data_IF_780430075144
#
_entry.id   IF_780430075144
#
_cell.length_a   1.000
_cell.length_b   1.000
_cell.length_c   1.000
_cell.angle_alpha   90.00
_cell.angle_beta   90.00
_cell.angle_gamma   90.00
#
_symmetry.space_group_name_H-M   'P 1'
#
loop_
_entity.id
_entity.type
_entity.pdbx_description
1 polymer ?
#
# COMPACT_ATOMS: atom_id res chain seq x y z
N UNK A 1 -59.63 -57.76 7.16
CA UNK A 1 -59.14 -58.54 5.81
C UNK A 1 -58.38 -56.93 5.87
N UNK A 2 -56.95 -57.15 6.35
CA UNK A 2 -55.68 -58.04 6.14
C UNK A 2 -54.38 -57.32 6.94
N UNK A 3 -54.08 -57.59 8.60
CA UNK A 3 -52.90 -58.42 8.84
C UNK A 3 -52.26 -57.55 8.59
N UNK A 4 -51.53 -57.09 9.58
CA UNK A 4 -49.77 -57.29 9.65
C UNK A 4 -49.15 -58.24 9.83
N UNK A 5 -47.90 -58.08 8.93
CA UNK A 5 -46.70 -59.33 8.95
C UNK A 5 -45.60 -58.65 9.48
N UNK A 6 -44.88 -59.59 10.29
CA UNK A 6 -43.83 -59.39 10.99
C UNK A 6 -42.50 -59.50 9.58
N UNK A 7 -41.01 -58.81 10.46
CA UNK A 7 -40.22 -58.50 9.77
C UNK A 7 -39.34 -60.58 9.86
N UNK A 8 -39.58 -60.82 9.05
CA UNK A 8 -38.13 -61.81 8.87
C UNK A 8 -37.15 -61.75 8.72
N UNK A 9 -35.85 -61.98 9.37
CA UNK A 9 -34.47 -61.82 9.49
C UNK A 9 -33.99 -63.25 8.78
N UNK A 10 -33.34 -63.20 7.91
CA UNK A 10 -32.79 -64.07 7.27
C UNK A 10 -30.66 -63.31 7.15
N UNK A 11 -30.19 -64.76 7.23
CA UNK A 11 -29.20 -64.67 7.39
C UNK A 11 -28.08 -64.36 6.02
N UNK A 12 -27.28 -63.61 5.59
CA UNK A 12 -26.62 -63.28 5.16
C UNK A 12 -25.24 -64.04 5.23
N UNK A 13 -24.99 -65.06 4.16
CA UNK A 13 -23.78 -66.35 4.31
C UNK A 13 -22.69 -65.15 4.20
N UNK A 14 -21.06 -65.36 4.39
CA UNK A 14 -20.53 -64.46 4.15
C UNK A 14 -19.60 -65.39 3.59
N UNK A 15 -19.40 -65.15 2.07
CA UNK A 15 -18.51 -65.32 1.47
C UNK A 15 -16.79 -65.61 1.61
N UNK A 16 -15.88 -66.06 2.48
CA UNK A 16 -14.77 -65.65 2.50
C UNK A 16 -13.87 -65.39 1.48
N UNK A 17 -13.09 -64.15 1.04
CA UNK A 17 -12.09 -64.40 0.24
C UNK A 17 -12.48 -64.42 -1.22
N UNK A 18 -12.24 -63.37 -1.81
CA UNK A 18 -11.68 -62.98 -3.03
C UNK A 18 -10.62 -61.70 -2.75
N UNK A 19 -9.30 -62.08 -2.52
CA UNK A 19 -8.41 -61.40 -2.85
C UNK A 19 -7.85 -61.40 -4.46
N UNK A 20 -6.91 -59.46 -4.49
CA UNK A 20 -6.68 -59.29 -5.40
C UNK A 20 -7.57 -58.99 -6.46
N UNK A 21 -7.76 -57.87 -6.49
CA UNK A 21 -7.55 -56.82 -8.01
C UNK A 21 -7.80 -55.03 -7.79
N UNK A 22 -6.62 -54.59 -7.11
CA UNK A 22 -6.26 -52.93 -6.91
C UNK A 22 -5.05 -53.08 -7.14
N UNK A 23 -3.98 -52.94 -8.03
CA UNK A 23 -2.74 -51.91 -7.67
C UNK A 23 -2.44 -51.51 -6.75
N UNK A 24 -1.47 -51.20 -5.95
CA UNK A 24 -1.17 -50.13 -5.01
C UNK A 24 -0.82 -49.09 -5.51
N UNK A 25 -1.30 -48.17 -5.25
CA UNK A 25 -1.04 -46.81 -6.06
C UNK A 25 0.12 -46.37 -5.37
N UNK A 26 1.03 -45.83 -6.45
CA UNK A 26 2.25 -45.30 -6.22
C UNK A 26 2.00 -44.16 -5.14
N UNK A 27 2.60 -44.42 -4.03
CA UNK A 27 2.84 -43.26 -2.85
C UNK A 27 4.08 -42.28 -3.48
N UNK A 28 2.93 -41.37 -4.15
CA UNK A 28 4.03 -40.28 -4.62
C UNK A 28 4.73 -40.04 -3.73
N UNK A 29 5.74 -40.29 -3.67
CA UNK A 29 7.12 -39.26 -3.28
C UNK A 29 7.04 -38.01 -3.49
N UNK A 30 6.35 -37.28 -2.66
CA UNK A 30 6.55 -35.51 -2.81
C UNK A 30 8.28 -35.36 -2.59
N UNK A 31 8.78 -35.31 -4.34
CA UNK A 31 9.62 -35.18 -4.77
C UNK A 31 10.02 -33.22 -4.21
N UNK A 32 11.03 -33.04 -3.40
CA UNK A 32 11.05 -31.82 -3.09
C UNK A 32 11.04 -30.95 -4.26
N UNK A 33 10.53 -30.67 -5.03
CA UNK A 33 10.81 -29.90 -5.98
C UNK A 33 12.02 -28.65 -5.41
N UNK A 34 13.32 -28.56 -6.00
CA UNK A 34 13.61 -27.60 -6.21
C UNK A 34 12.43 -26.33 -6.80
N UNK A 35 11.95 -25.50 -5.28
CA UNK A 35 11.62 -24.34 -6.40
C UNK A 35 12.42 -23.54 -7.18
N UNK A 36 12.01 -23.60 -8.14
CA UNK A 36 12.71 -22.23 -9.16
C UNK A 36 13.13 -21.23 -8.16
N UNK A 37 14.30 -20.59 -8.11
CA UNK A 37 14.47 -19.81 -7.38
C UNK A 37 13.81 -18.28 -8.05
N UNK A 38 12.53 -17.88 -6.68
CA UNK A 38 12.11 -17.01 -6.85
C UNK A 38 12.96 -15.77 -7.37
N UNK A 39 12.41 -14.91 -8.78
CA UNK A 39 13.35 -13.84 -8.86
C UNK A 39 13.03 -12.91 -8.13
N UNK A 40 14.24 -12.33 -7.82
CA UNK A 40 14.61 -11.50 -6.86
C UNK A 40 13.17 -10.19 -7.04
N UNK A 41 12.24 -10.29 -5.80
CA UNK A 41 11.22 -9.05 -5.93
C UNK A 41 11.73 -7.89 -6.49
N UNK A 42 11.47 -7.07 -7.22
CA UNK A 42 11.77 -5.77 -7.40
C UNK A 42 10.88 -5.03 -6.57
N UNK A 43 11.19 -4.51 -5.64
CA UNK A 43 10.80 -3.26 -4.80
C UNK A 43 10.40 -2.00 -5.29
N UNK A 44 8.86 -1.85 -5.07
CA UNK A 44 8.92 -0.61 -5.59
C UNK A 44 9.37 0.24 -5.86
N UNK A 45 9.28 1.75 -6.09
CA UNK A 45 9.99 2.94 -6.49
C UNK A 45 9.38 4.10 -5.50
N UNK A 46 10.54 4.27 -4.60
CA UNK A 46 9.74 5.71 -4.24
C UNK A 46 9.49 7.05 -4.91
N UNK A 47 8.35 7.62 -5.00
CA UNK A 47 7.93 8.48 -5.15
C UNK A 47 7.54 9.93 -4.76
N UNK A 48 8.27 10.80 -4.15
CA UNK A 48 7.60 11.86 -3.66
C UNK A 48 6.17 12.24 -3.84
N UNK A 49 5.06 12.16 -3.05
CA UNK A 49 3.70 12.96 -3.77
C UNK A 49 4.02 14.48 -3.39
N UNK A 50 3.76 15.29 -4.00
CA UNK A 50 4.35 16.63 -4.13
C UNK A 50 5.68 16.76 -3.19
N UNK A 51 6.12 16.36 -3.96
CA UNK A 51 7.86 15.95 -3.18
C UNK A 51 7.73 15.29 -1.67
N UNK A 52 8.31 15.93 -0.49
CA UNK A 52 8.92 15.33 0.48
C UNK A 52 7.65 16.05 1.51
N UNK A 53 6.46 15.97 1.12
CA UNK A 53 5.46 17.14 1.39
C UNK A 53 4.69 16.84 2.86
N UNK A 54 5.29 15.66 3.84
CA UNK A 54 5.19 15.88 5.39
C UNK A 54 6.17 16.70 5.37
N UNK A 55 7.37 16.50 5.32
CA UNK A 55 8.47 17.67 6.23
C UNK A 55 8.53 19.20 5.19
N UNK A 56 8.08 19.62 4.41
CA UNK A 56 8.20 20.77 3.33
C UNK A 56 7.06 21.29 3.23
N UNK A 57 6.64 22.60 2.62
CA UNK A 57 5.58 22.57 1.48
C UNK A 57 5.24 21.99 0.22
N UNK A 58 4.29 21.36 0.26
CA UNK A 58 3.55 20.55 -1.18
C UNK A 58 3.90 21.63 -2.14
N UNK A 59 4.48 21.15 -2.99
CA UNK A 59 4.64 21.52 -4.13
C UNK A 59 5.59 22.32 -4.34
N UNK A 60 6.73 22.84 -3.92
CA UNK A 60 7.86 23.34 -3.95
C UNK A 60 8.91 22.86 -4.29
N UNK A 61 9.89 23.70 -4.94
CA UNK A 61 11.33 23.10 -4.87
C UNK A 61 12.28 22.70 -3.74
N UNK A 62 12.44 23.30 -2.27
CA UNK A 62 12.48 22.43 -1.65
C UNK A 62 11.98 21.58 -1.07
N UNK A 63 10.52 21.40 -1.29
CA UNK A 63 9.75 19.66 -1.34
C UNK A 63 10.75 18.57 -2.35
N UNK A 64 10.59 19.23 -3.60
CA UNK A 64 11.67 18.41 -4.29
C UNK A 64 12.79 18.23 -4.51
N UNK A 65 13.30 18.99 -4.15
CA UNK A 65 14.84 18.68 -3.31
C UNK A 65 15.01 17.64 -2.35
N UNK A 66 14.31 17.72 -1.12
CA UNK A 66 14.22 17.09 -0.22
C UNK A 66 13.87 15.65 -0.17
N UNK A 67 12.67 15.63 -1.32
CA UNK A 67 13.05 13.74 -1.69
C UNK A 67 14.07 13.33 -2.76
N UNK A 68 14.51 14.33 -3.50
CA UNK A 68 15.40 13.71 -4.12
C UNK A 68 17.45 13.35 -3.24
N UNK A 69 16.96 14.39 -2.51
CA UNK A 69 18.28 14.35 -1.16
C UNK A 69 17.84 13.05 -0.25
N UNK A 70 16.51 12.76 -0.01
CA UNK A 70 16.37 11.45 0.12
C UNK A 70 16.86 10.05 -0.09
N UNK A 71 16.96 10.02 -1.81
CA UNK A 71 17.07 9.17 -2.97
C UNK A 71 15.59 8.50 -3.00
N UNK A 72 14.45 9.40 -3.30
CA UNK A 72 13.68 9.23 -4.30
C UNK A 72 13.61 9.21 -5.58
N UNK A 73 13.17 7.74 -6.21
CA UNK A 73 13.17 7.27 -7.62
C UNK A 73 12.74 8.64 -8.73
N UNK A 74 11.84 9.30 -7.88
CA UNK A 74 11.04 9.86 -8.75
C UNK A 74 10.19 11.56 -7.70
N UNK A 75 9.86 12.76 -8.61
CA UNK A 75 8.70 13.23 -7.40
C UNK A 75 7.73 13.77 -8.49
N UNK A 76 6.27 13.73 -7.34
CA UNK A 76 4.96 13.65 -8.36
C UNK A 76 4.89 15.37 -8.14
N UNK A 77 4.28 15.94 -8.65
CA UNK A 77 3.43 17.62 -8.75
C UNK A 77 2.83 17.54 -9.57
N UNK A 78 1.77 18.58 -8.91
CA UNK A 78 0.20 18.67 -10.08
C UNK A 78 0.60 20.11 -10.83
N UNK A 79 -0.18 19.98 -11.64
CA UNK A 79 -0.40 21.65 -13.15
C UNK A 79 -1.36 22.17 -13.07
N UNK A 80 -1.09 23.40 -13.19
CA UNK A 80 -2.48 24.46 -13.35
C UNK A 80 -1.81 25.77 -14.26
N UNK A 81 -2.35 26.18 -15.11
CA UNK A 81 -1.89 27.11 -16.02
C UNK A 81 -2.66 28.98 -15.62
N UNK A 82 -1.55 29.62 -15.17
CA UNK A 82 -2.17 30.84 -14.63
C UNK A 82 -3.09 31.73 -16.01
N UNK A 83 -3.32 33.11 -16.15
CA UNK A 83 -4.45 33.55 -16.64
C UNK A 83 -3.11 33.96 -18.03
N UNK A 84 -2.00 34.61 -17.71
CA UNK A 84 -0.61 35.09 -18.57
C UNK A 84 -0.31 33.57 -19.27
N UNK A 85 -0.43 32.38 -19.15
CA UNK A 85 0.32 31.60 -19.80
C UNK A 85 1.60 30.55 -19.16
N UNK A 86 1.21 31.21 -17.60
CA UNK A 86 2.55 30.55 -16.97
C UNK A 86 2.06 28.70 -16.17
N UNK A 87 2.84 27.78 -16.42
CA UNK A 87 2.71 27.12 -16.13
C UNK A 87 2.92 26.55 -14.54
N UNK A 88 1.96 26.72 -13.51
CA UNK A 88 2.95 26.72 -12.29
C UNK A 88 2.25 24.89 -11.48
N UNK A 89 3.21 24.51 -10.46
CA UNK A 89 3.40 23.55 -9.60
C UNK A 89 2.27 23.82 -8.29
N UNK A 90 0.81 23.43 -8.32
CA UNK A 90 0.21 23.59 -7.66
C UNK A 90 -0.95 22.37 -7.99
N UNK A 91 -1.84 22.06 -6.31
CA UNK A 91 -2.30 20.71 -6.27
C UNK A 91 -4.27 21.59 -6.57
N UNK A 92 -4.48 22.97 -5.55
CA UNK A 92 -5.98 22.66 -5.73
C UNK A 92 -6.01 23.87 -7.01
N UNK A 93 -7.54 24.16 -7.51
CA UNK A 93 -7.49 25.54 -8.46
C UNK A 93 -7.38 27.01 -8.02
N UNK A 94 -7.73 26.58 -6.41
CA UNK A 94 -7.68 28.03 -5.73
C UNK A 94 -6.14 27.74 -4.55
N UNK A 95 -5.94 29.12 -4.62
CA UNK A 95 -4.47 29.43 -3.84
C UNK A 95 -5.06 29.31 -2.57
N UNK A 96 -5.89 29.22 -1.48
CA UNK A 96 -6.61 29.63 -0.34
C UNK A 96 -5.81 28.36 0.56
N UNK A 97 -5.78 27.12 0.32
CA UNK A 97 -5.18 26.08 1.25
C UNK A 97 -4.23 26.32 1.84
N UNK A 98 -3.30 26.58 0.79
CA UNK A 98 -1.66 26.18 1.00
C UNK A 98 -1.12 27.73 0.77
N UNK A 99 -1.25 28.68 0.72
CA UNK A 99 -0.66 29.81 0.10
C UNK A 99 -1.30 30.93 1.11
N UNK A 100 -0.48 32.34 1.58
CA UNK A 100 -0.88 33.24 1.75
C UNK A 100 -2.09 34.30 1.01
N UNK A 101 -2.23 33.55 -0.06
CA UNK A 101 -3.49 34.30 -1.21
C UNK A 101 -4.29 33.60 -1.67
N UNK A 102 -5.38 33.66 -2.15
CA UNK A 102 -6.63 33.46 -2.73
C UNK A 102 -7.04 33.44 -3.68
N UNK A 103 -8.09 33.25 -4.89
CA UNK A 103 -8.33 32.89 -5.94
C UNK A 103 -8.12 31.96 -6.86
N UNK A 104 -8.72 31.65 -7.45
CA UNK A 104 -8.25 30.90 -8.97
C UNK A 104 -7.10 31.13 -9.69
N UNK A 105 -6.41 29.95 -10.15
CA UNK A 105 -4.88 30.42 -10.42
C UNK A 105 -5.10 30.47 -11.90
N UNK A 106 -6.12 30.36 -12.72
CA UNK A 106 -6.65 30.16 -14.27
C UNK A 106 -7.10 31.50 -14.60
N UNK A 107 -7.51 32.57 -13.07
CA UNK A 107 -7.94 33.82 -13.36
C UNK A 107 -7.23 34.67 -12.79
N UNK A 108 -5.79 34.89 -12.44
CA UNK A 108 -4.87 35.31 -12.00
C UNK A 108 -3.88 35.66 -12.88
N UNK A 109 -3.27 36.34 -13.37
CA UNK A 109 -1.76 36.78 -13.62
C UNK A 109 -0.54 36.00 -12.66
N UNK A 110 0.17 35.43 -13.54
CA UNK A 110 2.03 35.38 -12.85
C UNK A 110 2.55 36.35 -12.77
N UNK A 111 2.78 36.69 -13.50
CA UNK A 111 3.45 38.22 -13.25
C UNK A 111 2.83 39.98 -13.16
N UNK A 112 3.56 40.40 -12.53
CA UNK A 112 3.47 41.96 -12.16
C UNK A 112 3.15 42.11 -11.16
N UNK A 113 3.11 43.57 -10.24
CA UNK A 113 2.87 43.76 -9.03
C UNK A 113 2.15 43.51 -7.65
N UNK A 114 0.80 42.75 -8.61
CA UNK A 114 -0.04 41.43 -7.78
C UNK A 114 -0.33 40.12 -7.98
N UNK A 115 0.93 39.96 -8.68
CA UNK A 115 1.43 38.95 -9.42
C UNK A 115 1.35 37.61 -8.45
N UNK A 116 0.91 36.38 -9.03
CA UNK A 116 1.19 34.99 -7.83
C UNK A 116 2.59 34.91 -8.15
N UNK A 117 3.84 35.52 -9.00
CA UNK A 117 5.23 35.57 -8.35
C UNK A 117 5.72 35.90 -6.90
N UNK A 118 5.08 36.77 -6.13
CA UNK A 118 5.34 37.11 -4.97
C UNK A 118 4.18 36.09 -4.15
N UNK A 119 3.26 34.97 -4.31
CA UNK A 119 2.70 34.56 -3.29
C UNK A 119 3.55 33.80 -2.84
N UNK A 120 3.29 33.06 -1.51
CA UNK A 120 3.73 32.25 -0.36
C UNK A 120 3.42 31.28 -0.21
N UNK A 121 3.95 30.09 0.23
CA UNK A 121 3.43 28.86 0.45
C UNK A 121 3.10 29.34 2.31
N UNK A 122 1.82 28.65 3.03
CA UNK A 122 2.03 29.04 4.49
C UNK A 122 2.42 27.61 5.33
N UNK A 123 2.92 27.46 4.84
CA UNK A 123 3.80 25.97 5.51
C UNK A 123 5.46 26.60 5.41
N UNK A 124 6.03 26.37 6.84
CA UNK A 124 7.53 26.40 6.41
C UNK A 124 8.52 25.76 5.88
N UNK A 125 9.21 25.91 5.33
CA UNK A 125 9.87 27.31 4.99
C UNK A 125 8.73 27.87 3.77
N UNK A 126 9.17 29.36 4.14
CA UNK A 126 7.97 29.89 3.41
C UNK A 126 8.30 29.98 1.64
N UNK A 127 7.54 29.62 1.00
CA UNK A 127 8.73 29.46 -0.21
C UNK A 127 7.40 30.42 -1.53
N UNK A 128 7.91 30.38 -2.27
CA UNK A 128 6.88 30.90 -4.35
C UNK A 128 6.82 29.47 -4.38
N UNK A 129 5.48 29.21 -4.79
CA UNK A 129 5.04 28.22 -6.14
C UNK A 129 5.92 27.95 -7.13
N UNK A 130 7.05 26.98 -7.41
CA UNK A 130 7.50 26.74 -8.28
C UNK A 130 6.89 26.96 -9.96
N UNK A 131 7.24 27.85 -10.48
CA UNK A 131 7.17 27.17 -12.20
C UNK A 131 7.06 25.89 -12.48
N UNK A 132 6.62 25.55 -13.94
CA UNK A 132 7.18 23.90 -14.58
C UNK A 132 8.58 24.19 -15.11
N UNK A 133 8.92 25.27 -16.03
CA UNK A 133 9.90 25.45 -16.39
C UNK A 133 11.02 25.30 -15.22
N UNK A 134 10.84 26.12 -13.74
CA UNK A 134 11.78 25.79 -12.46
C UNK A 134 11.88 24.55 -12.26
N UNK A 135 10.89 23.68 -12.12
CA UNK A 135 10.94 21.99 -11.98
C UNK A 135 11.74 21.66 -12.85
N UNK A 136 11.89 21.95 -14.47
CA UNK A 136 12.76 21.40 -15.44
C UNK A 136 13.98 21.39 -15.01
N UNK A 137 14.17 22.74 -15.05
CA UNK A 137 15.30 23.00 -14.81
C UNK A 137 16.11 22.29 -13.77
N UNK A 138 15.37 22.38 -12.27
CA UNK A 138 15.65 20.89 -11.21
C UNK A 138 16.25 19.74 -11.74
N UNK A 139 15.46 19.30 -12.35
CA UNK A 139 15.43 18.05 -12.89
C UNK A 139 15.98 17.62 -14.11
N UNK A 140 17.25 19.02 -15.01
CA UNK A 140 18.13 18.92 -15.59
C UNK A 140 19.28 19.15 -15.10
N UNK A 141 19.42 19.23 -14.04
CA UNK A 141 20.85 19.27 -13.40
C UNK A 141 21.41 17.70 -13.30
N UNK A 142 22.34 17.68 -13.19
CA UNK A 142 23.39 16.66 -13.85
C UNK A 142 23.23 15.64 -12.57
N UNK A 143 23.11 16.20 -11.56
CA UNK A 143 23.04 15.29 -10.27
C UNK A 143 21.59 15.06 -10.33
N UNK A 144 20.60 15.26 -10.77
CA UNK A 144 19.06 15.08 -10.77
C UNK A 144 18.43 14.06 -12.23
N UNK A 145 19.76 13.63 -12.81
CA UNK A 145 18.94 12.87 -14.41
C UNK A 145 18.72 11.18 -14.16
N UNK A 146 18.72 10.93 -13.03
CA UNK A 146 18.37 9.88 -12.62
C UNK A 146 16.66 9.83 -12.35
N UNK A 147 16.15 10.74 -11.83
CA UNK A 147 14.77 11.51 -11.43
C UNK A 147 13.92 11.31 -12.12
N UNK A 148 13.05 10.72 -12.29
CA UNK A 148 11.46 10.57 -12.39
C UNK A 148 10.45 11.75 -12.36
N UNK A 149 9.54 11.89 -12.92
CA UNK A 149 9.02 13.12 -12.78
C UNK A 149 7.59 12.96 -13.05
N UNK A 150 6.75 12.21 -12.25
CA UNK A 150 4.90 12.37 -12.63
C UNK A 150 4.63 13.61 -12.64
N UNK A 151 3.43 14.04 -13.77
CA UNK A 151 2.88 15.73 -13.80
C UNK A 151 1.29 15.64 -13.95
N UNK A 152 0.73 15.19 -12.36
CA UNK A 152 -0.54 15.48 -12.50
C UNK A 152 -1.45 16.11 -13.20
N UNK A 153 -1.99 16.03 -14.66
CA UNK A 153 -2.64 16.90 -15.03
C UNK A 153 -4.58 17.50 -14.39
N UNK A 154 -4.69 18.63 -13.92
CA UNK A 154 -5.34 18.94 -13.40
C UNK A 154 -6.52 18.96 -14.65
N UNK A 155 -8.22 18.94 -14.15
CA UNK A 155 -8.76 18.67 -15.18
C UNK A 155 -9.35 19.93 -15.22
N UNK A 156 -9.67 21.05 -14.41
CA UNK A 156 -9.67 22.58 -14.79
C UNK A 156 -8.41 23.41 -15.97
N UNK A 157 -7.60 22.37 -16.18
CA UNK A 157 -6.83 22.87 -17.36
C UNK A 157 -7.46 23.02 -18.41
N UNK A 158 -7.59 23.86 -19.82
CA UNK A 158 -7.89 23.72 -21.23
C UNK A 158 -6.22 22.45 -22.00
N UNK A 159 -6.82 21.35 -22.44
CA UNK A 159 -5.51 20.23 -22.22
C UNK A 159 -5.17 20.74 -23.58
N UNK A 160 -4.70 21.50 -24.92
CA UNK A 160 -4.45 21.72 -25.97
C UNK A 160 -3.43 23.04 -24.83
N UNK A 161 -3.84 23.70 -24.49
CA UNK A 161 -3.08 25.12 -23.99
C UNK A 161 -2.22 24.60 -23.18
N UNK A 162 -2.52 23.71 -22.13
CA UNK A 162 -1.45 23.51 -21.04
C UNK A 162 -0.15 22.58 -21.70
N UNK A 163 -0.71 21.55 -22.45
CA UNK A 163 -0.04 20.57 -23.39
C UNK A 163 1.17 21.41 -24.39
N UNK A 164 0.48 22.06 -24.73
CA UNK A 164 1.63 23.37 -26.10
C UNK A 164 2.75 24.03 -25.57
N UNK A 165 2.20 24.53 -24.05
CA UNK A 165 2.93 25.00 -23.05
C UNK A 165 3.77 24.26 -22.30
N UNK A 166 3.51 22.69 -22.16
CA UNK A 166 4.72 22.14 -21.31
C UNK A 166 5.85 21.79 -22.47
N UNK A 167 5.09 21.37 -23.66
CA UNK A 167 5.54 21.17 -24.97
C UNK A 167 6.91 22.28 -25.54
N UNK A 168 6.57 23.38 -25.26
CA UNK A 168 7.94 24.36 -25.45
C UNK A 168 8.78 24.63 -24.24
N UNK A 169 8.41 24.02 -23.07
CA UNK A 169 9.10 24.16 -22.07
C UNK A 169 10.23 22.74 -22.14
N UNK A 170 9.37 22.23 -22.70
CA UNK A 170 10.55 20.91 -22.54
C UNK A 170 10.96 20.58 -23.71
N UNK A 171 10.87 21.31 -24.90
CA UNK A 171 11.63 21.01 -25.69
C UNK A 171 12.72 22.11 -26.02
N UNK A 172 12.47 23.27 -25.03
CA UNK A 172 13.37 24.58 -25.12
C UNK A 172 15.01 24.24 -24.31
N UNK A 173 14.76 22.69 -23.81
CA UNK A 173 15.98 22.09 -22.63
C UNK A 173 17.06 21.84 -23.57
N UNK A 174 18.27 21.37 -23.76
CA UNK A 174 19.32 20.62 -24.64
C UNK A 174 19.04 19.01 -23.92
N UNK A 175 19.13 18.59 -25.56
CA UNK A 175 18.78 17.12 -25.45
C UNK A 175 17.46 16.54 -24.85
N UNK A 176 16.79 17.35 -24.68
CA UNK A 176 15.58 16.85 -24.07
C UNK A 176 14.93 15.43 -24.32
N UNK A 177 14.94 15.14 -25.68
CA UNK A 177 14.53 14.11 -26.45
C UNK A 177 14.94 13.00 -25.36
N UNK A 178 16.03 12.79 -25.08
CA UNK A 178 17.05 11.89 -24.18
C UNK A 178 17.21 11.61 -23.27
N UNK A 179 17.37 13.02 -22.30
CA UNK A 179 18.14 13.51 -21.19
C UNK A 179 16.68 13.71 -20.28
N UNK A 180 15.45 14.12 -20.90
CA UNK A 180 13.97 14.89 -20.38
C UNK A 180 13.35 14.45 -20.52
N UNK A 181 12.44 14.05 -21.47
CA UNK A 181 11.10 13.34 -22.14
C UNK A 181 10.83 11.93 -21.56
N UNK A 182 11.94 11.01 -21.62
CA UNK A 182 11.74 9.58 -21.32
C UNK A 182 11.43 9.40 -19.75
N UNK A 183 11.74 10.27 -18.84
CA UNK A 183 11.24 10.88 -17.35
C UNK A 183 10.17 11.18 -17.27
N UNK A 184 9.61 11.91 -17.90
CA UNK A 184 8.21 12.64 -17.53
C UNK A 184 7.45 11.79 -18.16
N UNK A 185 6.04 11.75 -16.84
CA UNK A 185 5.07 10.68 -16.98
C UNK A 185 3.86 11.53 -17.05
N UNK A 186 3.17 11.21 -17.52
CA UNK A 186 2.00 12.79 -17.61
C UNK A 186 0.35 11.83 -16.57
N UNK A 187 0.11 12.42 -16.13
CA UNK A 187 -1.04 11.75 -15.33
C UNK A 187 -2.15 12.73 -15.46
N UNK A 188 -3.44 11.50 -16.03
CA UNK A 188 -4.60 11.76 -16.48
C UNK A 188 -5.52 11.57 -15.50
N UNK A 189 -6.61 12.63 -15.23
CA UNK A 189 -7.83 12.11 -14.68
C UNK A 189 -8.97 11.89 -15.61
N UNK A 190 -9.04 12.52 -16.64
CA UNK A 190 -10.01 12.70 -17.28
C UNK A 190 -9.56 12.34 -18.95
N UNK A 191 -10.76 11.53 -19.76
CA UNK A 191 -10.31 10.88 -21.31
C UNK A 191 -10.29 11.97 -22.33
N UNK A 192 -10.66 13.12 -21.34
CA UNK A 192 -10.59 14.50 -22.59
C UNK A 192 -9.29 14.76 -23.11
N UNK A 193 -7.81 14.50 -22.17
CA UNK A 193 -6.28 14.84 -22.08
C UNK A 193 -5.57 14.09 -22.66
N UNK A 194 -6.36 12.91 -23.23
CA UNK A 194 -5.70 11.47 -23.72
C UNK A 194 -5.25 12.08 -25.29
N UNK A 195 -5.97 12.59 -25.81
CA UNK A 195 -6.08 12.86 -27.37
C UNK A 195 -5.23 14.05 -27.83
N UNK A 196 -4.69 14.78 -26.53
CA UNK A 196 -4.49 16.48 -26.91
C UNK A 196 -2.95 16.19 -26.42
N UNK A 197 -2.85 15.21 -25.07
CA UNK A 197 -1.30 14.47 -24.79
C UNK A 197 -0.76 13.66 -25.75
N UNK A 198 -1.43 12.87 -26.63
CA UNK A 198 -1.22 12.59 -28.01
C UNK A 198 -0.64 13.29 -29.05
N UNK A 199 -1.41 14.45 -29.36
CA UNK A 199 -1.04 15.53 -30.42
C UNK A 199 0.69 15.73 -29.94
N UNK A 200 0.38 16.93 -28.87
CA UNK A 200 1.18 17.78 -28.07
C UNK A 200 2.58 17.50 -27.32
N UNK A 201 2.28 15.84 -26.32
CA UNK A 201 3.38 15.56 -26.03
C UNK A 201 3.65 14.07 -26.26
N UNK A 202 3.35 13.44 -27.64
CA UNK A 202 3.69 12.05 -28.18
C UNK A 202 5.03 11.24 -27.85
N UNK A 203 5.95 11.92 -26.89
CA UNK A 203 7.29 11.56 -26.67
C UNK A 203 6.92 10.73 -25.05
N UNK A 204 5.98 11.75 -23.89
CA UNK A 204 5.53 11.21 -22.57
C UNK A 204 5.09 9.95 -22.70
N UNK A 205 5.05 9.45 -21.52
CA UNK A 205 4.56 8.49 -21.23
C UNK A 205 2.85 8.82 -20.60
N UNK A 206 2.07 8.00 -20.49
CA UNK A 206 0.55 8.60 -20.15
C UNK A 206 0.32 7.42 -18.81
N UNK A 207 -0.13 7.63 -17.98
CA UNK A 207 -0.58 7.41 -16.43
C UNK A 207 -2.32 7.49 -16.55
N UNK A 208 -2.84 7.00 -15.88
CA UNK A 208 -4.30 7.17 -15.36
C UNK A 208 -4.40 7.06 -14.34
N UNK A 209 -4.76 8.17 -13.58
CA UNK A 209 -4.83 8.61 -12.02
C UNK A 209 -6.39 8.39 -11.77
N UNK A 210 -6.56 8.10 -11.15
CA UNK A 210 -7.74 7.34 -10.26
C UNK A 210 -8.18 6.23 -9.55
N UNK A 211 -9.59 6.56 -8.92
CA UNK A 211 -9.80 5.67 -7.89
C UNK A 211 -10.82 4.12 -8.25
N UNK A 212 -10.72 4.19 -9.50
CA UNK A 212 -12.06 3.12 -9.86
C UNK A 212 -11.39 2.40 -11.30
N UNK A 213 -11.28 1.03 -10.74
CA UNK A 213 -10.03 -0.40 -11.78
C UNK A 213 -11.39 -0.27 -12.70
N UNK A 214 -13.12 -0.20 -12.45
CA UNK A 214 -14.03 -0.14 -13.70
C UNK A 214 -13.58 0.89 -14.83
N UNK A 215 -13.63 2.45 -14.45
CA UNK A 215 -13.54 3.60 -15.21
C UNK A 215 -11.94 3.58 -15.52
N UNK A 216 -10.76 3.09 -15.07
CA UNK A 216 -9.30 2.62 -15.57
C UNK A 216 -9.37 1.81 -16.98
N UNK A 217 -10.20 0.79 -16.53
CA UNK A 217 -10.25 -0.69 -17.72
C UNK A 217 -11.20 0.15 -18.84
N UNK A 218 -12.01 0.72 -18.97
CA UNK A 218 -13.04 1.79 -19.91
C UNK A 218 -12.57 2.61 -20.53
N UNK A 219 -11.92 3.75 -19.64
CA UNK A 219 -11.67 5.00 -20.63
C UNK A 219 -10.41 4.61 -21.04
N UNK A 220 -9.00 4.64 -20.12
CA UNK A 220 -7.64 4.56 -20.23
C UNK A 220 -7.12 3.75 -20.56
N UNK A 221 -7.27 1.74 -20.75
CA UNK A 221 -6.71 0.68 -20.87
C UNK A 221 -5.90 1.09 -21.91
N UNK A 222 -6.52 1.25 -23.04
CA UNK A 222 -6.02 1.44 -24.19
C UNK A 222 -4.41 2.22 -24.44
N UNK A 223 -4.52 3.32 -23.80
CA UNK A 223 -3.76 4.61 -24.11
C UNK A 223 -2.39 4.78 -22.97
N UNK A 224 -2.92 3.88 -21.75
CA UNK A 224 -1.90 4.28 -20.35
C UNK A 224 -1.17 3.01 -20.16
N UNK A 225 0.22 3.08 -20.34
CA UNK A 225 1.15 1.97 -20.16
C UNK A 225 0.94 2.11 -18.28
N UNK A 226 0.62 3.17 -17.66
CA UNK A 226 0.66 2.93 -15.99
C UNK A 226 -0.49 3.43 -15.97
N UNK A 227 -1.20 3.22 -14.34
CA UNK A 227 -1.84 3.15 -13.62
C UNK A 227 -2.02 3.32 -12.49
N UNK A 228 -1.96 4.80 -11.94
CA UNK A 228 -1.71 5.56 -10.46
C UNK A 228 -3.05 5.58 -9.46
N UNK A 229 -3.30 4.44 -8.95
CA UNK A 229 -4.42 4.32 -8.63
C UNK A 229 -4.76 4.10 -6.81
N UNK A 230 -6.07 4.98 -6.22
CA UNK A 230 -5.71 5.28 -4.97
C UNK A 230 -5.75 3.72 -4.29
N UNK A 231 -4.76 3.60 -3.30
CA UNK A 231 -4.49 2.68 -2.66
C UNK A 231 -5.72 1.47 -2.18
N UNK A 232 -6.95 2.03 -1.69
CA UNK A 232 -8.51 1.43 -1.49
C UNK A 232 -8.76 1.35 -2.28
N UNK A 233 -8.62 1.59 -3.46
CA UNK A 233 -9.40 1.27 -4.60
C UNK A 233 -8.94 -0.46 -4.95
N UNK A 234 -7.24 -0.48 -4.64
CA UNK A 234 -7.13 -1.75 -5.23
C UNK A 234 -7.15 -2.60 -3.83
N UNK A 235 -7.84 -2.54 -3.05
CA UNK A 235 -8.00 -3.37 -1.47
C UNK A 235 -9.34 -4.72 -1.92
N UNK A 236 -10.01 -4.13 -2.68
CA UNK A 236 -11.02 -4.97 -3.26
C UNK A 236 -10.64 -6.02 -4.00
N UNK A 237 -12.07 -7.04 -4.09
CA UNK A 237 -11.71 -8.42 -4.93
C UNK A 237 -11.48 -7.61 -6.28
N UNK A 238 -12.38 -6.67 -6.93
CA UNK A 238 -12.00 -6.22 -8.11
C UNK A 238 -10.85 -5.43 -8.10
N UNK A 239 -9.77 -4.64 -7.35
CA UNK A 239 -8.86 -3.93 -7.36
C UNK A 239 -7.75 -5.41 -7.46
N UNK A 240 -7.48 -6.26 -6.60
CA UNK A 240 -7.50 -7.46 -7.07
C UNK A 240 -6.75 -8.11 -8.54
N UNK A 241 -8.09 -8.37 -8.90
CA UNK A 241 -8.36 -8.57 -10.45
C UNK A 241 -7.79 -7.33 -11.36
N UNK A 242 -7.66 -6.17 -10.91
CA UNK A 242 -7.20 -4.94 -11.91
C UNK A 242 -5.59 -5.19 -11.68
N UNK A 243 -4.98 -5.60 -10.45
CA UNK A 243 -3.65 -6.00 -10.24
C UNK A 243 -3.57 -7.15 -10.98
N UNK A 244 -3.72 -8.21 -11.19
CA UNK A 244 -3.56 -9.25 -12.50
C UNK A 244 -3.81 -8.82 -13.93
N UNK A 245 -4.69 -8.08 -14.54
CA UNK A 245 -4.63 -7.60 -15.54
C UNK A 245 -3.14 -6.87 -15.91
N UNK A 246 -3.31 -5.67 -15.16
CA UNK A 246 -1.71 -4.77 -15.64
C UNK A 246 -0.59 -5.61 -15.84
N UNK A 247 -0.33 -6.35 -14.01
CA UNK A 247 0.97 -7.72 -14.83
C UNK A 247 0.85 -8.61 -15.94
N UNK A 248 -0.66 -9.09 -16.08
CA UNK A 248 -0.43 -9.77 -17.59
C UNK A 248 -0.41 -9.41 -18.70
N UNK A 249 -0.68 -8.06 -19.16
CA UNK A 249 -0.15 -6.91 -20.11
C UNK A 249 0.84 -5.50 -19.72
N UNK A 250 1.76 -5.83 -18.88
CA UNK A 250 3.18 -5.61 -18.76
C UNK A 250 2.58 -3.85 -18.46
N UNK A 251 1.71 -4.04 -17.74
CA UNK A 251 0.90 -2.30 -17.18
C UNK A 251 1.84 -1.87 -15.95
N UNK A 252 2.60 -1.11 -15.98
CA UNK A 252 2.89 -0.44 -14.41
C UNK A 252 1.66 -0.24 -13.41
N UNK A 253 1.75 -0.04 -12.04
CA UNK A 253 0.65 -0.03 -10.97
C UNK A 253 1.94 1.25 -10.14
N UNK A 254 1.48 2.53 -9.92
CA UNK A 254 1.77 3.42 -8.93
C UNK A 254 0.31 3.16 -8.30
N UNK A 255 0.74 3.44 -6.68
CA UNK A 255 -0.39 3.67 -5.71
C UNK A 255 -0.18 4.86 -5.02
N UNK A 256 -1.29 5.56 -4.47
CA UNK A 256 -1.01 6.76 -3.94
C UNK A 256 -2.24 6.88 -2.66
N UNK A 257 -2.31 7.74 -1.97
CA UNK A 257 -1.20 8.03 -1.29
C UNK A 257 -0.43 7.48 -0.40
N UNK A 258 -0.19 6.75 -0.20
CA UNK A 258 0.87 5.48 1.01
C UNK A 258 1.82 6.05 2.00
N UNK A 259 1.07 6.54 3.23
CA UNK A 259 1.94 7.25 4.30
C UNK A 259 2.48 6.21 5.81
N UNK A 260 1.16 4.96 5.42
CA UNK A 260 1.19 4.16 6.44
C UNK A 260 2.19 2.67 6.18
N UNK A 261 3.55 2.34 6.98
CA UNK A 261 4.35 1.84 6.78
C UNK A 261 3.90 0.21 6.65
N UNK A 262 2.40 0.39 7.22
CA UNK A 262 1.54 -1.32 7.02
C UNK A 262 1.18 -1.26 5.62
N UNK A 263 0.43 -0.40 5.14
CA UNK A 263 -0.04 -0.20 3.49
C UNK A 263 1.57 0.05 3.01
N UNK A 264 2.41 0.34 2.81
CA UNK A 264 3.63 0.01 2.05
C UNK A 264 4.10 -1.24 1.47
N UNK A 265 3.98 -2.20 3.04
CA UNK A 265 4.27 -3.64 3.10
C UNK A 265 3.36 -4.09 2.33
N UNK A 266 2.04 -4.14 2.52
CA UNK A 266 0.65 -4.40 1.40
C UNK A 266 1.12 -4.00 -0.15
N UNK A 267 1.26 -3.30 -0.31
CA UNK A 267 1.70 -2.62 -1.93
C UNK A 267 2.56 -3.11 -2.25
N UNK A 268 3.85 -3.61 -1.24
CA UNK A 268 4.84 -4.35 -1.76
C UNK A 268 4.21 -6.00 -2.02
N UNK A 269 3.80 -6.28 -1.19
CA UNK A 269 2.91 -7.90 -1.67
C UNK A 269 2.68 -7.87 -2.87
N UNK A 270 1.84 -6.85 -2.70
CA UNK A 270 0.81 -7.23 -4.40
C UNK A 270 1.96 -6.63 -5.46
N UNK A 271 2.92 -6.12 -5.19
CA UNK A 271 3.98 -5.98 -6.39
C UNK A 271 3.91 -4.85 -7.62
N UNK A 272 3.57 -4.06 -6.75
CA UNK A 272 3.06 -2.57 -7.50
C UNK A 272 4.22 -2.08 -7.69
N UNK A 273 4.55 -1.00 -8.82
CA UNK A 273 5.92 -0.79 -9.19
C UNK A 273 6.24 0.30 -8.61
N UNK A 274 5.44 1.36 -8.27
CA UNK A 274 5.68 2.66 -7.26
C UNK A 274 4.74 2.68 -6.19
N UNK A 275 5.17 3.13 -5.31
CA UNK A 275 4.91 4.04 -3.87
C UNK A 275 4.66 5.54 -4.07
N UNK A 276 3.66 5.98 -4.02
CA UNK A 276 3.86 7.46 -4.13
C UNK A 276 3.39 8.16 -2.60
N UNK A 277 4.34 8.67 -2.12
CA UNK A 277 4.38 8.57 -0.88
C UNK A 277 4.92 10.27 -0.29
N UNK A 278 4.02 11.14 1.06
CA UNK A 278 4.48 12.38 1.29
C UNK A 278 5.67 12.03 2.20
N UNK A 279 6.01 10.98 2.51
CA UNK A 279 7.23 10.16 3.99
C UNK A 279 8.07 9.45 3.03
N UNK A 280 8.87 9.79 2.22
CA UNK A 280 9.80 9.44 1.10
C UNK A 280 11.13 8.67 2.27
N UNK A 281 11.28 9.52 2.86
CA UNK A 281 12.11 8.47 3.92
C UNK A 281 11.70 7.32 5.07
N UNK A 282 10.50 7.16 5.44
CA UNK A 282 9.63 6.55 5.62
C UNK A 282 9.57 5.16 4.97
N UNK A 283 9.55 5.38 3.72
CA UNK A 283 9.54 3.87 2.36
C UNK A 283 10.70 3.72 2.16
N UNK A 284 11.66 4.56 2.00
CA UNK A 284 13.28 4.16 1.96
C UNK A 284 14.09 3.22 2.90
N UNK A 285 13.55 4.14 4.18
CA UNK A 285 13.86 3.15 5.12
C UNK A 285 13.46 1.29 5.44
N UNK A 286 12.25 1.44 4.92
CA UNK A 286 11.24 0.06 5.07
C UNK A 286 11.78 -0.39 4.10
N UNK A 287 12.07 0.27 2.78
CA UNK A 287 12.65 -0.55 1.30
C UNK A 287 14.05 -1.15 1.64
N UNK A 288 14.58 -0.61 2.60
CA UNK A 288 15.85 -0.96 2.80
C UNK A 288 16.17 -1.89 3.99
N UNK A 289 15.20 -1.82 4.69
CA UNK A 289 14.92 -3.17 5.58
C UNK A 289 14.32 -4.29 5.10
N UNK A 290 13.44 -4.53 4.25
CA UNK A 290 12.48 -5.49 3.25
C UNK A 290 13.87 -6.19 2.46
N UNK A 291 14.58 -5.15 1.58
CA UNK A 291 16.04 -5.71 1.00
C UNK A 291 16.98 -6.63 1.83
N UNK A 292 17.15 -6.63 3.13
CA UNK A 292 18.51 -6.70 3.91
C UNK A 292 17.54 -8.19 4.50
N UNK A 293 16.34 -8.12 4.51
CA UNK A 293 15.24 -9.68 4.90
C UNK A 293 15.55 -10.36 3.96
N UNK A 294 15.13 -9.95 2.56
CA UNK A 294 15.56 -10.71 1.13
C UNK A 294 16.47 -11.39 1.01
N UNK A 295 17.74 -10.78 1.34
CA UNK A 295 19.27 -10.70 1.14
C UNK A 295 19.55 -12.15 2.13
N UNK A 296 19.46 -11.87 3.43
CA UNK A 296 19.51 -12.77 4.42
C UNK A 296 18.70 -14.10 4.25
N UNK A 297 17.65 -14.47 4.28
CA UNK A 297 16.81 -15.77 3.67
C UNK A 297 17.43 -16.13 2.16
N UNK A 298 17.98 -15.83 1.42
CA UNK A 298 18.94 -16.24 0.55
C UNK A 298 20.34 -16.76 0.96
N UNK A 299 20.66 -16.16 2.04
CA UNK A 299 22.52 -16.70 2.87
C UNK A 299 22.21 -18.05 3.09
N UNK A 300 20.74 -17.62 3.64
CA UNK A 300 20.41 -18.95 4.45
C UNK A 300 20.02 -20.35 3.81
N UNK A 301 19.53 -19.73 2.74
CA UNK A 301 19.37 -20.87 1.57
C UNK A 301 20.19 -21.59 0.84
N UNK A 302 21.34 -20.39 0.35
CA UNK A 302 22.61 -20.83 -0.10
C UNK A 302 24.03 -21.78 1.06
N UNK A 303 23.27 -21.47 2.42
CA UNK A 303 23.94 -22.01 3.58
C UNK A 303 23.47 -23.51 3.28
N UNK A 304 22.53 -24.05 3.38
CA UNK A 304 21.81 -25.24 3.66
C UNK A 304 22.09 -26.06 2.18
N UNK A 305 22.55 -25.40 1.43
CA UNK A 305 22.80 -25.94 0.26
C UNK A 305 24.21 -26.89 0.12
N UNK A 306 25.19 -26.19 1.38
CA UNK A 306 26.01 -26.74 0.80
C UNK A 306 27.32 -27.52 2.11
N UNK A 307 26.41 -27.92 2.46
CA UNK A 307 26.69 -29.50 4.16
C UNK A 307 26.90 -30.77 3.23
N UNK A 308 28.05 -30.54 3.36
CA UNK A 308 28.42 -32.33 3.02
C UNK A 308 27.71 -33.14 4.24
N UNK A 309 26.61 -34.15 3.43
CA UNK A 309 26.40 -35.23 4.38
C UNK A 309 27.49 -36.58 4.29
N UNK A 310 27.90 -36.14 5.75
CA UNK A 310 28.80 -37.33 6.05
C UNK A 310 28.16 -38.40 5.83
N UNK A 311 28.65 -39.72 5.91
CA UNK A 311 28.00 -41.18 5.65
C UNK A 311 27.58 -41.44 7.69
N UNK A 312 26.74 -41.96 7.63
CA UNK A 312 25.84 -42.43 8.65
C UNK A 312 26.60 -44.19 8.77
N UNK A 313 28.10 -44.32 9.55
CA UNK A 313 27.94 -45.64 9.92
C UNK A 313 27.48 -46.35 10.87
N UNK A 314 26.22 -47.41 10.46
CA UNK A 314 25.48 -48.25 11.19
C UNK A 314 26.51 -49.54 11.92
N UNK A 315 27.04 -49.06 12.94
CA UNK A 315 27.33 -49.80 14.15
C UNK A 315 26.48 -49.57 15.53
N UNK A 316 25.92 -50.99 15.73
CA UNK A 316 25.09 -51.49 16.88
C UNK A 316 26.59 -51.29 17.74
N UNK A 317 26.51 -50.70 19.37
CA UNK A 317 27.54 -51.31 20.10
C UNK A 317 26.21 -50.96 21.57
N UNK A 318 26.01 -52.17 22.17
CA UNK A 318 25.54 -52.58 23.10
C UNK A 318 26.42 -52.68 24.49
N UNK A 319 26.75 -52.02 24.93
CA UNK A 319 26.80 -52.48 26.39
C UNK A 319 26.80 -51.53 27.32
N UNK A 320 26.25 -51.67 28.94
CA UNK A 320 25.49 -51.23 30.10
C UNK A 320 26.11 -50.84 30.99
N UNK A 321 25.28 -50.18 31.96
CA UNK A 321 25.32 -49.21 33.35
C UNK A 321 26.22 -49.89 33.75
N UNK A 322 26.71 -49.07 34.72
CA UNK A 322 26.66 -49.47 36.12
C UNK A 322 26.63 -47.67 37.21
N UNK A 323 25.58 -47.34 37.63
CA UNK A 323 25.32 -47.18 39.31
C UNK A 323 26.49 -45.54 39.59
N UNK A 324 25.87 -44.88 40.09
CA UNK A 324 26.20 -44.03 41.14
C UNK A 324 27.06 -42.69 40.76
N UNK A 325 27.04 -41.31 40.78
CA UNK A 325 26.37 -40.69 41.86
C UNK A 325 25.84 -38.94 41.85
N UNK A 326 24.92 -38.67 42.38
CA UNK A 326 24.14 -37.45 42.70
C UNK A 326 25.17 -35.90 42.26
N UNK A 327 24.53 -34.86 41.47
CA UNK A 327 24.79 -33.57 42.02
C UNK A 327 23.47 -33.15 41.29
N UNK A 328 22.85 -32.10 41.53
CA UNK A 328 21.86 -31.37 41.14
C UNK A 328 22.04 -30.64 40.04
N UNK A 329 21.42 -30.03 39.10
CA UNK A 329 20.52 -28.88 38.73
C UNK A 329 20.13 -28.61 37.73
N UNK A 330 18.96 -27.79 38.15
CA UNK A 330 17.51 -27.84 37.34
C UNK A 330 17.66 -27.88 35.68
N UNK A 331 16.78 -27.78 34.88
CA UNK A 331 16.01 -27.57 34.18
C UNK A 331 14.82 -27.21 33.46
N UNK A 332 14.44 -26.43 33.09
CA UNK A 332 12.58 -26.11 33.04
C UNK A 332 12.77 -26.70 31.84
N UNK A 333 11.11 -27.42 31.95
CA UNK A 333 10.27 -27.99 31.52
C UNK A 333 9.74 -27.67 29.89
N UNK A 334 9.83 -28.93 28.62
CA UNK A 334 8.57 -28.48 27.44
C UNK A 334 7.36 -28.49 27.98
N UNK A 335 6.38 -27.51 27.26
CA UNK A 335 5.14 -27.62 27.79
C UNK A 335 4.75 -28.10 26.14
N UNK A 336 3.97 -29.05 25.87
CA UNK A 336 2.99 -29.56 24.95
C UNK A 336 1.66 -28.59 24.30
N UNK A 337 1.74 -28.35 23.39
CA UNK A 337 0.41 -27.74 22.93
C UNK A 337 -0.24 -28.23 22.34
N UNK A 338 -1.84 -28.70 22.97
CA UNK A 338 -2.72 -29.74 22.37
C UNK A 338 -3.67 -28.28 21.29
N UNK A 339 -4.37 -28.95 20.61
CA UNK A 339 -5.09 -28.07 19.33
C UNK A 339 -6.25 -27.93 20.25
N UNK A 340 -6.77 -26.36 20.28
CA UNK A 340 -8.07 -26.43 21.04
C UNK A 340 -9.21 -25.99 19.91
N UNK A 341 -9.88 -26.93 20.07
CA UNK A 341 -11.60 -26.51 19.09
C UNK A 341 -12.08 -25.06 19.42
N UNK A 342 -12.73 -24.45 18.91
CA UNK A 342 -13.73 -23.19 18.45
C UNK A 342 -15.47 -24.16 18.88
N UNK A 343 -15.63 -23.86 20.36
CA UNK A 343 -17.26 -23.41 20.69
C UNK A 343 -17.47 -22.15 21.20
N UNK A 344 -18.55 -21.38 20.16
CA UNK A 344 -19.02 -20.22 20.64
C UNK A 344 -19.41 -20.39 21.62
N UNK A 345 -19.49 -18.69 22.65
CA UNK A 345 -20.75 -18.50 23.43
C UNK A 345 -20.21 -17.34 24.00
N UNK A 346 -21.14 -16.60 23.97
CA UNK A 346 -20.94 -14.75 24.36
C UNK A 346 -21.51 -14.86 25.90
N UNK A 347 -20.23 -14.07 26.61
CA UNK A 347 -20.79 -13.32 27.95
C UNK A 347 -20.36 -14.26 29.24
N UNK A 348 -19.43 -13.50 29.41
CA UNK A 348 -18.84 -12.94 31.00
C UNK A 348 -17.10 -12.11 30.60
N UNK A 349 -17.53 -11.12 30.49
CA UNK A 349 -16.30 -9.94 31.21
C UNK A 349 -16.11 -9.37 32.19
N UNK A 350 -15.65 -10.20 33.40
CA UNK A 350 -15.45 -9.62 34.55
C UNK A 350 -14.65 -10.11 35.64
N UNK A 351 -13.30 -10.46 34.81
CA UNK A 351 -12.57 -11.21 36.34
C UNK A 351 -11.05 -11.39 35.64
N UNK A 352 -10.03 -10.81 35.40
CA UNK A 352 -8.55 -10.55 35.05
C UNK A 352 -8.40 -9.74 34.42
N UNK A 353 -8.59 -8.66 34.95
CA UNK A 353 -7.71 -7.25 35.40
C UNK A 353 -7.03 -7.33 36.83
N UNK A 354 -6.05 -8.54 37.06
CA UNK A 354 -5.57 -8.42 38.30
C UNK A 354 -4.38 -9.43 38.35
N UNK A 355 -3.15 -9.17 38.42
CA UNK A 355 -2.04 -10.00 38.73
C UNK A 355 -1.40 -9.43 37.23
N UNK A 356 -0.34 -8.40 36.84
CA UNK A 356 0.77 -8.45 36.20
C UNK A 356 0.88 -7.09 37.01
N UNK A 357 1.09 -6.94 38.16
CA UNK A 357 1.98 -5.58 38.65
C UNK A 357 2.99 -6.58 39.83
N UNK A 358 4.02 -7.07 39.59
CA UNK A 358 4.60 -7.38 41.11
C UNK A 358 6.08 -8.22 39.87
N UNK A 359 7.28 -7.09 39.52
CA UNK A 359 8.60 -7.45 39.09
C UNK A 359 8.75 -6.39 38.61
N UNK A 360 10.00 -5.74 38.52
CA UNK A 360 10.73 -4.32 38.14
C UNK A 360 10.39 -3.53 38.06
N UNK A 361 10.91 -2.00 38.70
CA UNK A 361 10.40 -0.22 39.09
C UNK A 361 11.75 0.23 37.95
N UNK A 362 11.53 1.27 37.87
CA UNK A 362 11.88 2.16 36.97
C UNK A 362 12.42 2.33 35.68
N UNK A 363 12.44 3.00 34.38
CA UNK A 363 12.66 4.04 33.86
C UNK A 363 12.15 4.44 32.82
N UNK A 364 11.02 5.81 32.57
CA UNK A 364 10.72 6.78 31.33
C UNK A 364 9.43 6.64 31.03
N UNK A 365 8.71 8.03 30.53
CA UNK A 365 7.60 7.78 30.38
C UNK A 365 7.23 7.18 28.82
N UNK A 366 6.00 6.61 28.85
CA UNK A 366 5.64 6.49 27.16
C UNK A 366 4.05 6.91 27.16
N UNK A 367 4.54 7.70 25.63
CA UNK A 367 3.30 8.75 25.05
C UNK A 367 1.67 7.87 25.14
N UNK A 368 0.95 8.07 25.36
CA UNK A 368 -0.39 7.05 25.54
C UNK A 368 -1.09 7.42 24.57
N UNK A 369 -1.02 6.12 23.20
CA UNK A 369 -1.63 5.96 22.02
C UNK A 369 -3.21 5.58 22.50
N UNK A 370 -4.70 6.57 22.08
CA UNK A 370 -5.63 6.38 22.09
C UNK A 370 -5.92 5.35 21.61
N UNK A 371 -6.51 3.84 22.00
CA UNK A 371 -7.52 3.06 21.37
C UNK A 371 -8.68 3.09 20.75
N UNK A 372 -9.22 3.59 19.75
CA UNK A 372 -10.03 3.23 19.03
C UNK A 372 -11.32 2.00 19.30
N UNK A 373 -12.29 1.83 19.20
CA UNK A 373 -12.90 0.66 19.60
C UNK A 373 -14.29 1.02 19.29
N UNK A 374 -14.79 0.56 18.14
CA UNK A 374 -15.88 0.60 16.95
C UNK A 374 -16.24 -0.29 17.19
N UNK A 375 -17.54 0.30 18.08
CA UNK A 375 -18.96 -0.87 18.84
C UNK A 375 -20.06 -0.79 17.59
N UNK A 376 -20.36 -1.59 16.73
CA UNK A 376 -21.35 -1.82 15.72
C UNK A 376 -22.86 -1.88 16.84
N UNK A 377 -23.55 -1.08 16.80
CA UNK A 377 -25.14 -1.07 17.31
C UNK A 377 -25.85 -1.53 16.32
N UNK A 378 -26.83 -1.95 16.25
CA UNK A 378 -27.96 -2.44 15.16
C UNK A 378 -28.93 -1.50 15.46
N UNK A 379 -29.31 -0.59 14.62
CA UNK A 379 -30.25 0.37 14.50
C UNK A 379 -31.51 0.02 14.93
N UNK A 380 -32.05 0.59 16.03
CA UNK A 380 -33.39 1.00 16.53
C UNK A 380 -33.28 1.46 18.06
N UNK A 381 -32.67 2.24 18.41
CA UNK A 381 -32.89 3.17 19.59
C UNK A 381 -32.45 4.74 18.98
N UNK A 382 -33.39 5.67 19.47
CA UNK A 382 -33.37 6.75 19.48
C UNK A 382 -32.53 7.41 21.30
N UNK A 383 -31.43 8.18 21.05
CA UNK A 383 -31.18 8.61 22.60
C UNK A 383 -31.30 10.43 22.66
N UNK A 384 -32.04 10.74 23.54
CA UNK A 384 -32.18 11.55 24.29
C UNK A 384 -31.32 12.69 24.74
N UNK A 385 -30.38 13.65 24.65
CA UNK A 385 -28.99 14.39 24.78
C UNK A 385 -28.93 14.94 26.46
N UNK A 386 -30.21 14.64 26.62
CA UNK A 386 -29.99 15.38 28.35
C UNK A 386 -30.18 14.24 29.56
N UNK A 387 -31.02 13.25 29.44
CA UNK A 387 -31.26 11.81 30.65
C UNK A 387 -30.87 10.64 30.39
N UNK A 388 -30.66 10.29 29.37
CA UNK A 388 -30.37 8.53 28.77
C UNK A 388 -30.77 7.47 29.16
N UNK A 389 -32.06 8.04 29.22
CA UNK A 389 -33.34 6.62 28.65
C UNK A 389 -33.70 6.17 27.38
N UNK A 390 -34.12 5.03 27.60
CA UNK A 390 -34.49 4.52 25.78
C UNK A 390 -35.65 3.87 25.93
N UNK A 391 -36.62 4.49 24.82
CA UNK A 391 -37.81 3.42 24.95
C UNK A 391 -37.69 3.70 23.48
N UNK A 392 -39.11 2.07 22.85
CA UNK A 392 -38.92 1.42 22.07
C UNK A 392 -40.65 1.74 21.77
N UNK A 393 -40.47 2.62 20.53
CA UNK A 393 -41.58 1.92 19.58
C UNK A 393 -41.84 2.63 17.93
N UNK A 394 -42.67 1.76 17.40
CA UNK A 394 -42.37 1.77 15.55
C UNK A 394 -42.54 2.50 14.31
N UNK A 395 -41.62 2.83 13.09
CA UNK A 395 -42.29 3.51 11.92
C UNK A 395 -41.18 3.21 10.88
N UNK A 396 -41.26 2.70 9.83
CA UNK A 396 -40.16 2.30 8.65
C UNK A 396 -39.65 3.29 7.74
N UNK A 397 -38.22 2.73 7.31
CA UNK A 397 -37.62 2.50 6.51
C UNK A 397 -37.38 3.89 5.08
N UNK A 398 -36.04 4.37 5.46
CA UNK A 398 -35.39 4.84 4.83
C UNK A 398 -34.18 5.70 5.21
N UNK A 399 -32.99 5.65 4.43
CA UNK A 399 -31.66 6.43 5.14
C UNK A 399 -31.10 5.84 6.10
N UNK A 400 -29.94 5.43 5.62
CA UNK A 400 -28.57 4.92 6.39
C UNK A 400 -27.78 5.78 6.26
N UNK A 401 -27.59 6.29 7.78
CA UNK A 401 -26.15 7.36 7.76
C UNK A 401 -25.52 7.36 9.33
N UNK A 402 -24.43 6.84 8.55
CA UNK A 402 -23.01 6.39 9.79
C UNK A 402 -22.93 7.75 10.67
N UNK A 403 -22.89 7.97 11.68
CA UNK A 403 -22.34 9.43 12.67
C UNK A 403 -21.06 8.28 13.61
N UNK A 404 -20.17 8.95 13.56
CA UNK A 404 -19.15 8.83 14.72
C UNK A 404 -19.35 9.55 15.60
N UNK A 405 -18.91 8.88 16.82
CA UNK A 405 -19.13 10.08 18.51
C UNK A 405 -18.11 9.20 19.08
N UNK A 406 -17.07 10.75 19.34
CA UNK A 406 -16.18 10.30 20.66
C UNK A 406 -16.24 10.47 22.18
N UNK A 407 -16.08 9.10 22.82
CA UNK A 407 -16.64 9.12 24.14
C UNK A 407 -15.21 9.22 24.81
N UNK A 408 -14.79 10.49 25.56
CA UNK A 408 -13.51 10.05 26.34
C UNK A 408 -13.93 10.01 27.71
N UNK A 409 -13.40 8.91 28.31
CA UNK A 409 -13.52 8.20 29.72
C UNK A 409 -12.00 8.63 30.58
N UNK A 410 -12.46 9.60 31.18
CA UNK A 410 -11.29 9.95 32.22
C UNK A 410 -10.80 8.66 33.18
N UNK A 411 -9.88 8.17 33.15
CA UNK A 411 -9.78 7.20 34.45
C UNK A 411 -8.53 7.85 35.11
#
# INVERSE_FOLDING_TARGET
MLALRPLRRTPILIPTRLSTLFPPSPIRTCKRGLMAPVPPMKLPQCWGHRGASSRYPENTLASFEAAIRDGADGIESDVHVSLDDVVVMFHDPDLRRTTDSQGQIRERRWYGAEGMEHVRTRKEPHQAIPTFAETIALLMLPENQHVGFNVDVKVQNDPARLFALMHSIISSQPEWETRLAPRILLGLWHPSFIDPAKEFLPYCRRSHIGDSPSLARTYFWKDCDVFSMAFGSLTSADGERFRHECKAEGKEIMVWTVNDPNHMTEATRWGVDVILTDKTQTWLALRTALSNVCFCSRLREDLVSTQPVLPVDDRQVLYSDPVHQAHDRAAPARVRCRPFRQTQTSGVFARQIGIYRQLVPELCPIDLTPISLTLIIPTSCVIHPKDNRIDSNFIPHSLIHTSTLDIYILV
#
